data_IF_659657285479
#
_entry.id   IF_659657285479
#
_cell.length_a   1.000
_cell.length_b   1.000
_cell.length_c   1.000
_cell.angle_alpha   90.00
_cell.angle_beta   90.00
_cell.angle_gamma   90.00
#
_symmetry.space_group_name_H-M   'P 1'
#
loop_
_entity.id
_entity.type
_entity.pdbx_description
1 polymer ?
#
# COMPACT_ATOMS: atom_id res chain seq x y z
N UNK A 1 17.66 -0.74 -45.70
CA UNK A 1 17.42 -0.69 -44.08
C UNK A 1 18.13 0.34 -42.97
N UNK A 2 18.08 1.71 -42.97
CA UNK A 2 19.34 2.44 -42.44
C UNK A 2 19.40 2.22 -41.11
N UNK A 3 18.21 1.98 -40.33
CA UNK A 3 18.33 2.03 -38.67
C UNK A 3 19.19 0.57 -38.27
N UNK A 4 19.24 -0.32 -38.92
CA UNK A 4 20.40 -1.53 -39.05
C UNK A 4 21.49 -1.19 -38.32
N UNK A 5 22.16 -0.24 -39.53
CA UNK A 5 23.82 0.15 -39.63
C UNK A 5 23.80 1.27 -38.52
N UNK A 6 22.68 1.90 -37.79
CA UNK A 6 23.11 2.95 -37.02
C UNK A 6 22.89 2.08 -35.77
N UNK A 7 22.40 0.81 -35.55
CA UNK A 7 22.45 0.43 -34.22
C UNK A 7 23.77 -0.70 -34.34
N UNK A 8 24.36 -1.04 -35.25
CA UNK A 8 25.37 -1.81 -35.13
C UNK A 8 26.40 -0.66 -35.09
N UNK A 9 26.88 0.59 -35.17
CA UNK A 9 27.44 1.34 -34.22
C UNK A 9 27.64 1.47 -32.84
N UNK A 10 29.38 0.94 -32.80
CA UNK A 10 29.75 1.20 -30.95
C UNK A 10 29.36 2.38 -30.61
N UNK A 11 29.67 3.47 -31.11
CA UNK A 11 28.94 4.43 -30.20
C UNK A 11 27.89 4.91 -30.00
N UNK A 12 26.69 4.39 -30.78
CA UNK A 12 25.41 5.18 -31.07
C UNK A 12 25.21 3.85 -30.02
N UNK A 13 25.51 3.06 -29.81
CA UNK A 13 24.69 1.90 -28.74
C UNK A 13 25.31 2.18 -27.33
N UNK A 14 27.07 2.67 -27.33
CA UNK A 14 26.60 3.32 -26.29
C UNK A 14 26.00 4.53 -25.82
N UNK A 15 25.72 5.56 -26.39
CA UNK A 15 24.83 6.44 -26.31
C UNK A 15 23.39 5.79 -25.89
N UNK A 16 23.27 5.11 -26.65
CA UNK A 16 21.60 4.12 -26.42
C UNK A 16 21.58 3.16 -25.15
N UNK A 17 23.03 2.76 -24.79
CA UNK A 17 22.69 2.34 -23.02
C UNK A 17 22.90 3.36 -22.48
N UNK A 18 23.92 4.48 -22.24
CA UNK A 18 23.58 5.48 -21.28
C UNK A 18 22.45 6.70 -21.58
N UNK A 19 21.85 6.74 -22.27
CA UNK A 19 20.49 6.95 -22.54
C UNK A 19 19.51 5.97 -21.56
N UNK A 20 19.17 4.64 -22.04
CA UNK A 20 18.53 3.79 -21.58
C UNK A 20 18.84 3.30 -20.00
N UNK A 21 20.19 3.48 -19.77
CA UNK A 21 20.08 2.64 -17.93
C UNK A 21 19.84 4.42 -17.40
N UNK A 22 20.30 5.43 -17.71
CA UNK A 22 19.94 6.84 -17.05
C UNK A 22 18.31 6.73 -17.30
N UNK A 23 17.84 7.17 -18.34
CA UNK A 23 16.40 6.75 -18.23
C UNK A 23 15.56 5.89 -17.05
N UNK A 24 16.07 4.94 -17.18
CA UNK A 24 15.43 3.76 -15.76
C UNK A 24 16.03 4.10 -14.49
N UNK A 25 16.85 4.82 -14.35
CA UNK A 25 16.92 5.36 -12.95
C UNK A 25 16.79 6.43 -13.07
N UNK A 26 15.92 7.50 -13.57
CA UNK A 26 15.42 8.72 -13.75
C UNK A 26 14.04 8.69 -13.21
N UNK A 27 13.28 7.08 -13.99
CA UNK A 27 12.24 6.95 -13.93
C UNK A 27 11.81 6.13 -12.58
N UNK A 28 12.96 5.10 -11.67
CA UNK A 28 12.30 4.63 -10.56
C UNK A 28 12.67 5.83 -9.91
N UNK A 29 13.78 6.86 -9.82
CA UNK A 29 13.76 7.84 -8.83
C UNK A 29 12.60 8.91 -8.56
N UNK A 30 12.05 8.47 -9.36
CA UNK A 30 10.79 9.43 -9.74
C UNK A 30 9.59 8.87 -9.15
N UNK A 31 9.44 7.19 -9.51
CA UNK A 31 8.31 6.63 -8.54
C UNK A 31 8.40 6.51 -7.09
N UNK A 32 9.88 6.73 -6.49
CA UNK A 32 10.14 6.33 -5.00
C UNK A 32 9.58 8.03 -4.98
N UNK A 33 10.44 8.76 -4.99
CA UNK A 33 9.76 10.16 -4.47
C UNK A 33 8.06 10.02 -4.53
N UNK A 34 7.47 9.34 -5.77
CA UNK A 34 5.66 9.52 -6.06
C UNK A 34 5.66 8.91 -5.04
N UNK A 35 6.03 7.82 -4.36
CA UNK A 35 4.95 6.80 -3.32
C UNK A 35 5.73 7.56 -2.01
N UNK A 36 6.50 8.14 -2.23
CA UNK A 36 6.92 8.89 -0.85
C UNK A 36 5.93 9.83 -0.13
N UNK A 37 5.60 10.52 -1.28
CA UNK A 37 5.14 12.01 -1.20
C UNK A 37 3.54 11.61 -1.44
N UNK A 38 3.25 10.29 -1.67
CA UNK A 38 1.56 9.73 -2.16
C UNK A 38 1.82 8.87 -0.87
N UNK A 39 2.02 8.83 0.34
CA UNK A 39 1.98 7.52 1.27
C UNK A 39 0.22 7.52 0.85
N UNK A 40 -0.04 5.85 0.69
CA UNK A 40 -1.47 5.47 0.82
C UNK A 40 -1.87 5.84 2.26
N UNK A 41 -2.78 6.73 1.80
CA UNK A 41 -3.97 7.13 3.25
C UNK A 41 -4.14 5.97 4.22
N UNK A 42 -3.33 5.91 5.05
CA UNK A 42 -3.77 4.88 5.85
C UNK A 42 -5.81 5.02 6.42
N UNK A 43 -6.20 3.96 5.79
CA UNK A 43 -7.58 3.86 6.16
C UNK A 43 -7.47 3.89 7.26
N UNK A 44 -8.04 4.62 8.07
CA UNK A 44 -8.31 5.05 9.66
C UNK A 44 -9.09 3.58 10.00
N UNK A 45 -8.33 3.04 10.25
CA UNK A 45 -8.95 1.08 10.04
C UNK A 45 -10.16 1.67 11.20
N UNK A 46 -11.64 1.77 11.32
CA UNK A 46 -12.17 1.60 12.06
C UNK A 46 -12.12 0.94 13.32
N UNK A 47 -12.01 1.78 14.58
CA UNK A 47 -11.40 1.18 16.09
C UNK A 47 -12.66 0.50 16.52
N UNK A 48 -12.42 -1.20 15.94
CA UNK A 48 -13.34 -1.90 16.67
C UNK A 48 -12.83 -2.23 18.03
N UNK A 49 -13.87 -1.66 19.01
CA UNK A 49 -13.72 -2.09 20.39
C UNK A 49 -14.87 -2.32 21.15
N UNK A 50 -14.84 -3.41 21.80
CA UNK A 50 -15.55 -4.32 22.37
C UNK A 50 -15.50 -3.74 24.18
N UNK A 51 -15.94 -3.20 24.49
CA UNK A 51 -16.14 -3.23 26.24
C UNK A 51 -17.35 -3.94 27.09
N UNK A 52 -17.21 -4.28 28.39
CA UNK A 52 -18.19 -4.80 29.19
C UNK A 52 -18.83 -6.32 28.44
N UNK A 53 -18.45 -7.24 28.18
CA UNK A 53 -18.85 -8.61 27.33
C UNK A 53 -19.68 -8.19 26.12
N UNK A 54 -19.04 -6.85 24.82
CA UNK A 54 -20.07 -6.55 24.20
C UNK A 54 -19.34 -7.49 23.31
N UNK A 55 -19.77 -7.97 22.04
CA UNK A 55 -19.18 -7.75 20.57
C UNK A 55 -18.69 -7.02 19.70
N UNK A 56 -17.39 -6.91 18.96
CA UNK A 56 -17.42 -5.76 17.88
C UNK A 56 -16.78 -5.84 17.21
N UNK A 57 -17.27 -6.00 15.57
CA UNK A 57 -17.42 -6.50 14.52
C UNK A 57 -16.74 -5.33 13.47
N UNK A 58 -15.50 -5.99 12.63
CA UNK A 58 -15.03 -4.96 11.69
C UNK A 58 -15.44 -5.46 10.25
N UNK A 59 -15.74 -4.60 9.15
CA UNK A 59 -16.23 -5.36 8.10
C UNK A 59 -17.71 -6.10 7.86
N UNK A 60 -17.71 -7.33 6.66
CA UNK A 60 -18.53 -7.91 6.50
C UNK A 60 -18.96 -9.39 7.11
N UNK A 61 -19.82 -9.66 7.52
CA UNK A 61 -20.04 -11.15 8.79
C UNK A 61 -21.68 -11.37 7.42
N UNK A 62 -21.87 -12.58 6.86
CA UNK A 62 -22.55 -13.02 6.18
C UNK A 62 -22.94 -14.78 6.82
N UNK A 63 -23.83 -15.03 7.01
CA UNK A 63 -24.02 -16.40 7.66
C UNK A 63 -23.81 -17.11 9.20
N UNK A 64 -23.51 -16.15 9.82
CA UNK A 64 -22.52 -16.14 10.77
C UNK A 64 -23.68 -16.36 12.11
N UNK A 65 -23.74 -16.92 13.27
CA UNK A 65 -24.52 -16.78 14.23
C UNK A 65 -23.81 -16.13 15.55
N UNK A 66 -23.89 -15.71 16.20
CA UNK A 66 -23.05 -14.73 17.56
C UNK A 66 -24.02 -14.85 18.89
N UNK A 67 -23.23 -15.98 19.70
CA UNK A 67 -23.78 -16.35 20.92
C UNK A 67 -23.18 -15.56 21.94
N UNK A 68 -23.89 -14.66 23.00
CA UNK A 68 -23.23 -14.21 23.67
C UNK A 68 -24.17 -14.76 25.37
N UNK A 69 -23.14 -14.72 26.42
CA UNK A 69 -24.08 -14.35 27.86
C UNK A 69 -23.77 -13.16 28.60
N UNK A 70 -24.65 -13.02 29.17
CA UNK A 70 -24.86 -12.16 30.04
C UNK A 70 -23.07 -11.93 31.29
N UNK A 71 -22.15 -11.72 30.99
CA UNK A 71 -21.23 -11.87 32.75
C UNK A 71 -21.71 -10.55 32.92
N UNK A 72 -22.21 -10.10 34.50
CA UNK A 72 -22.44 -8.91 35.15
C UNK A 72 -21.12 -8.67 35.83
N UNK A 73 -20.33 -7.55 34.71
CA UNK A 73 -19.33 -7.01 34.79
C UNK A 73 -19.32 -5.28 35.01
N UNK A 74 -19.49 -5.34 36.60
CA UNK A 74 -19.18 -3.83 36.53
C UNK A 74 -18.24 -2.74 36.15
N UNK A 75 -18.30 -2.42 34.87
CA UNK A 75 -17.08 -1.75 33.97
C UNK A 75 -16.51 -0.38 34.20
N UNK A 76 -15.48 -0.04 34.94
CA UNK A 76 -15.33 1.19 34.41
C UNK A 76 -15.06 1.84 33.30
N UNK A 77 -15.20 3.11 33.25
CA UNK A 77 -15.63 3.80 31.84
C UNK A 77 -14.03 4.11 30.98
N UNK A 78 -13.82 4.00 29.87
CA UNK A 78 -12.42 3.77 29.46
C UNK A 78 -12.15 5.19 28.98
N UNK A 79 -11.67 6.05 30.10
CA UNK A 79 -11.47 7.25 29.59
C UNK A 79 -10.31 7.44 28.07
N UNK A 80 -10.74 8.36 27.28
CA UNK A 80 -10.01 8.80 26.45
C UNK A 80 -8.96 9.22 26.06
#
# INVERSE_FOLDING_TARGET
>A
MPIWQFLRQKTNREVLAWLGGGFVVLAAGAWTVFVYLTPPKSMDRPSVRANCGGVAIGGNVTGATISGATSGSDCPNESK
#
